data_IF_009252540135
#
_entry.id   IF_009252540135
#
_cell.length_a   1.000
_cell.length_b   1.000
_cell.length_c   1.000
_cell.angle_alpha   90.00
_cell.angle_beta   90.00
_cell.angle_gamma   90.00
#
_symmetry.space_group_name_H-M   'P 1'
#
loop_
_entity.id
_entity.type
_entity.pdbx_description
1 polymer ?
#
# COMPACT_ATOMS: atom_id res chain seq x y z
N UNK A 1 27.29 -5.47 -5.70
CA UNK A 1 26.98 -4.19 -5.17
C UNK A 1 25.69 -4.10 -5.42
N UNK A 2 24.58 -4.29 -4.94
CA UNK A 2 23.23 -3.86 -5.30
C UNK A 2 23.37 -2.11 -5.18
N UNK A 3 23.21 -1.47 -6.19
CA UNK A 3 23.02 -0.07 -6.48
C UNK A 3 21.61 0.42 -5.53
N UNK A 4 21.83 0.62 -4.66
CA UNK A 4 20.68 0.83 -3.80
C UNK A 4 20.27 2.84 -4.57
N UNK A 5 19.93 2.60 -6.18
CA UNK A 5 19.83 4.22 -7.06
C UNK A 5 18.21 4.73 -6.18
N UNK A 6 17.41 4.20 -5.26
CA UNK A 6 16.21 4.69 -4.85
C UNK A 6 16.60 5.47 -3.31
N UNK A 7 17.44 5.66 -2.94
CA UNK A 7 17.88 6.55 -1.85
C UNK A 7 18.37 7.69 -2.39
N UNK A 8 18.55 8.10 -3.52
CA UNK A 8 18.86 9.21 -3.94
C UNK A 8 17.57 9.64 -4.89
N UNK A 9 15.99 8.71 -4.61
CA UNK A 9 15.54 8.98 -5.94
C UNK A 9 14.35 10.23 -5.34
N UNK A 10 13.21 10.68 -5.92
CA UNK A 10 12.49 11.72 -5.86
C UNK A 10 11.07 10.30 -6.24
N UNK A 11 10.19 10.47 -5.22
CA UNK A 11 9.18 9.65 -6.16
C UNK A 11 8.00 10.09 -6.20
N UNK A 12 7.25 10.46 -6.60
CA UNK A 12 5.57 11.26 -7.53
C UNK A 12 4.67 10.07 -7.55
N UNK A 13 3.89 10.13 -6.14
CA UNK A 13 2.69 9.50 -6.32
C UNK A 13 1.50 9.56 -7.71
N UNK A 14 1.17 9.11 -8.53
CA UNK A 14 -0.12 9.63 -9.71
C UNK A 14 -1.22 8.30 -9.47
N UNK A 15 -2.23 8.93 -9.07
CA UNK A 15 -3.71 8.17 -9.12
C UNK A 15 -4.17 8.49 -10.27
N UNK A 16 -3.73 7.44 -11.22
CA UNK A 16 -4.23 7.41 -12.83
C UNK A 16 -5.89 7.98 -13.28
N UNK A 17 -6.72 7.98 -12.01
CA UNK A 17 -8.39 8.61 -12.27
C UNK A 17 -8.33 9.94 -12.13
N UNK A 18 -7.44 10.71 -11.29
CA UNK A 18 -7.54 12.08 -11.13
C UNK A 18 -6.33 12.39 -11.84
N UNK A 19 -4.88 12.21 -12.30
CA UNK A 19 -4.00 12.85 -12.99
C UNK A 19 -4.45 13.66 -13.84
N UNK A 20 -4.64 13.13 -15.47
CA UNK A 20 -5.13 13.68 -16.72
C UNK A 20 -5.56 13.14 -17.79
N UNK A 21 -6.74 13.51 -17.72
CA UNK A 21 -7.84 12.65 -19.02
C UNK A 21 -7.17 12.99 -20.40
N UNK A 22 -6.47 12.71 -21.19
CA UNK A 22 -6.31 12.61 -22.56
C UNK A 22 -7.33 12.62 -23.53
N UNK A 23 -8.37 12.28 -23.42
CA UNK A 23 -9.53 11.59 -23.72
C UNK A 23 -10.72 12.37 -24.15
N UNK A 24 -11.00 13.30 -22.54
CA UNK A 24 -11.78 14.17 -22.37
C UNK A 24 -13.23 13.37 -21.78
N UNK A 25 -13.43 11.81 -21.06
CA UNK A 25 -14.07 11.52 -20.52
C UNK A 25 -14.33 11.88 -19.32
N UNK A 26 -13.69 12.64 -18.75
CA UNK A 26 -13.46 13.12 -17.35
C UNK A 26 -12.80 12.59 -16.22
N UNK A 27 -11.81 11.30 -16.86
CA UNK A 27 -10.82 9.76 -16.16
C UNK A 27 -9.51 10.42 -16.76
N UNK A 28 -9.01 10.67 -16.40
CA UNK A 28 -7.65 10.27 -15.90
C UNK A 28 -6.84 9.16 -16.66
N UNK A 29 -6.02 8.73 -17.69
CA UNK A 29 -5.65 7.63 -18.21
C UNK A 29 -3.99 7.68 -18.22
N UNK A 30 -3.53 6.85 -18.61
CA UNK A 30 -1.99 6.58 -19.14
C UNK A 30 -1.66 7.23 -20.28
N UNK A 31 -2.17 7.70 -20.95
CA UNK A 31 -1.76 8.95 -22.31
C UNK A 31 -1.54 9.98 -21.91
N UNK A 32 -2.56 9.84 -20.44
CA UNK A 32 -2.46 11.38 -20.12
C UNK A 32 -1.31 11.88 -19.26
N UNK A 33 -0.54 10.64 -18.67
CA UNK A 33 0.20 10.71 -18.11
C UNK A 33 1.61 10.42 -18.65
N UNK A 34 1.71 10.10 -19.67
CA UNK A 34 2.60 10.20 -20.95
C UNK A 34 2.60 11.64 -21.02
N UNK A 35 1.82 11.87 -21.68
CA UNK A 35 1.42 13.82 -22.25
C UNK A 35 2.21 14.68 -21.18
N UNK A 36 2.25 14.30 -19.37
CA UNK A 36 2.55 15.06 -18.56
C UNK A 36 4.23 14.76 -18.37
N UNK A 37 4.50 13.23 -18.53
CA UNK A 37 6.27 12.61 -18.40
C UNK A 37 7.22 14.48 -18.56
N UNK A 38 7.37 14.64 -19.65
CA UNK A 38 8.47 16.28 -19.52
C UNK A 38 8.20 17.11 -18.68
N UNK A 39 6.55 17.09 -18.06
CA UNK A 39 6.72 18.41 -17.09
C UNK A 39 7.02 17.55 -15.46
N UNK A 40 6.82 16.11 -15.32
CA UNK A 40 7.47 15.75 -14.62
C UNK A 40 9.13 15.74 -14.28
N UNK A 41 9.73 15.32 -15.31
CA UNK A 41 11.23 14.58 -15.48
C UNK A 41 11.89 16.61 -15.27
N UNK A 42 11.14 17.92 -15.73
CA UNK A 42 11.77 18.71 -15.22
C UNK A 42 11.12 19.54 -13.76
N UNK A 43 10.21 18.63 -13.23
CA UNK A 43 10.21 18.68 -11.94
C UNK A 43 11.26 18.24 -11.12
N UNK A 44 11.83 17.44 -12.06
CA UNK A 44 13.07 16.66 -10.93
C UNK A 44 12.68 15.36 -10.63
N UNK A 45 11.63 14.83 -10.87
CA UNK A 45 10.61 13.58 -10.56
C UNK A 45 11.29 11.99 -11.33
N UNK A 46 12.05 11.25 -10.55
CA UNK A 46 13.09 9.78 -10.63
C UNK A 46 11.99 8.57 -10.82
N UNK A 47 10.68 9.03 -9.98
CA UNK A 47 10.12 7.61 -9.64
C UNK A 47 8.75 7.87 -9.70
N UNK A 48 8.07 7.06 -11.01
CA UNK A 48 6.47 7.34 -10.24
C UNK A 48 5.54 6.11 -10.16
N UNK A 49 5.61 6.59 -8.67
CA UNK A 49 4.75 5.35 -8.00
C UNK A 49 3.18 5.64 -8.55
N UNK A 50 2.65 4.34 -9.57
CA UNK A 50 1.24 4.29 -10.09
C UNK A 50 0.21 3.30 -9.01
N UNK A 51 -0.60 4.26 -8.75
CA UNK A 51 -1.72 3.83 -7.60
C UNK A 51 -2.85 3.18 -7.95
N UNK A 52 -3.29 1.57 -7.79
CA UNK A 52 -3.56 0.95 -8.46
C UNK A 52 -4.26 1.01 -9.67
N UNK A 53 -3.68 0.19 -10.72
CA UNK A 53 -4.44 0.38 -12.35
C UNK A 53 -5.12 -1.00 -12.71
N UNK A 54 -4.82 -1.72 -11.76
CA UNK A 54 -5.42 -3.34 -12.24
C UNK A 54 -6.89 -3.62 -12.49
N UNK A 55 -7.45 -4.38 -13.23
CA UNK A 55 -8.67 -4.44 -13.48
C UNK A 55 -8.90 -4.58 -11.96
N UNK A 56 -10.59 -3.82 -12.06
CA UNK A 56 -11.43 -3.79 -10.29
C UNK A 56 -12.77 -3.21 -10.37
N UNK A 57 -13.56 -3.54 -9.61
CA UNK A 57 -14.75 -3.13 -9.55
C UNK A 57 -14.88 -1.33 -9.06
N UNK A 58 -13.62 -1.01 -8.61
CA UNK A 58 -13.34 0.66 -7.96
C UNK A 58 -13.98 0.39 -6.80
N UNK A 59 -14.71 -0.39 -5.77
CA UNK A 59 -15.06 -0.01 -4.52
C UNK A 59 -14.20 0.77 -3.52
N UNK A 60 -13.21 0.08 -3.82
CA UNK A 60 -12.05 0.90 -3.12
C UNK A 60 -10.97 1.10 -3.80
N UNK A 61 -11.45 2.06 -4.37
CA UNK A 61 -10.27 3.14 -6.06
C UNK A 61 -9.73 1.92 -6.56
N UNK A 62 -9.55 1.05 -6.75
CA UNK A 62 -8.56 0.21 -7.25
C UNK A 62 -8.00 -0.86 -6.49
N UNK A 63 -8.01 -0.77 -5.03
CA UNK A 63 -7.64 -1.42 -4.23
C UNK A 63 -8.39 -3.44 -3.73
N UNK A 64 -9.29 -3.04 -4.74
CA UNK A 64 -10.25 -4.14 -4.80
C UNK A 64 -9.78 -5.14 -6.17
N UNK A 65 -8.81 -5.44 -5.94
CA UNK A 65 -8.10 -6.17 -7.50
C UNK A 65 -9.32 -7.52 -7.74
N UNK A 66 -9.69 -7.28 -9.16
CA UNK A 66 -10.01 -8.83 -9.66
C UNK A 66 -9.24 -9.63 -10.85
N UNK A 67 -8.17 -8.72 -11.24
CA UNK A 67 -7.09 -9.25 -12.17
C UNK A 67 -6.04 -9.20 -11.84
N UNK A 68 -5.08 -9.25 -11.67
CA UNK A 68 -3.59 -8.72 -11.04
C UNK A 68 -2.57 -8.54 -12.73
N UNK A 69 -3.22 -9.42 -13.69
CA UNK A 69 -1.86 -9.31 -14.65
C UNK A 69 -2.92 -7.90 -16.49
N UNK A 70 -4.15 -7.84 -15.56
CA UNK A 70 -4.86 -6.80 -16.03
C UNK A 70 -5.25 -5.29 -15.96
N UNK A 71 -4.54 -4.61 -16.75
CA UNK A 71 -5.20 -3.00 -16.85
C UNK A 71 -6.94 -2.57 -16.56
N UNK A 72 -7.04 -2.15 -15.53
CA UNK A 72 -8.51 -1.66 -15.80
C UNK A 72 -8.89 -0.35 -16.80
N UNK A 73 -9.67 -1.41 -17.87
CA UNK A 73 -9.87 -0.66 -18.95
C UNK A 73 -10.37 0.68 -19.24
N UNK A 74 -10.44 1.65 -17.71
CA UNK A 74 -10.87 3.05 -18.03
C UNK A 74 -9.61 3.89 -18.13
N UNK A 75 -8.80 3.58 -17.46
CA UNK A 75 -7.17 3.84 -17.58
C UNK A 75 -6.46 3.40 -18.93
N UNK A 76 -6.69 2.60 -19.79
CA UNK A 76 -6.56 2.08 -20.63
C UNK A 76 -6.50 0.45 -21.18
N UNK A 77 -5.10 -0.20 -21.87
CA UNK A 77 -5.04 -1.49 -22.05
C UNK A 77 -3.41 -1.42 -21.64
N UNK A 78 -3.04 -3.04 -21.13
CA UNK A 78 -2.10 -3.48 -21.06
C UNK A 78 -0.51 -2.86 -22.05
N UNK A 79 -0.84 -2.73 -23.40
CA UNK A 79 0.09 -2.10 -24.15
C UNK A 79 0.35 -0.99 -24.19
N UNK A 80 -1.20 0.12 -23.56
CA UNK A 80 -0.76 1.40 -22.85
C UNK A 80 0.05 1.64 -21.70
N UNK A 81 0.13 0.74 -20.94
CA UNK A 81 0.72 0.93 -19.52
C UNK A 81 2.88 0.00 -19.77
N UNK A 82 2.21 -0.52 -21.02
CA UNK A 82 4.14 -1.05 -21.86
C UNK A 82 4.47 0.33 -22.25
N UNK A 83 3.60 1.16 -23.15
CA UNK A 83 4.32 1.99 -23.39
C UNK A 83 4.21 3.38 -22.49
N UNK A 84 3.58 3.23 -21.74
CA UNK A 84 3.76 4.54 -20.55
C UNK A 84 5.75 3.99 -19.97
N UNK A 85 5.21 2.63 -19.62
CA UNK A 85 6.96 2.18 -19.17
C UNK A 85 8.40 2.59 -20.07
N UNK A 86 8.06 2.44 -21.43
CA UNK A 86 9.24 2.80 -22.55
C UNK A 86 9.20 4.39 -22.43
N UNK A 87 8.14 5.27 -22.39
CA UNK A 87 8.48 6.46 -22.95
C UNK A 87 8.61 7.04 -21.24
N UNK A 88 8.82 6.61 -20.06
CA UNK A 88 8.99 7.05 -18.76
C UNK A 88 10.89 6.33 -18.52
N UNK A 89 11.03 5.50 -19.08
CA UNK A 89 12.54 5.05 -19.32
C UNK A 89 13.49 6.05 -20.55
N UNK A 90 12.60 6.65 -21.49
CA UNK A 90 13.38 7.51 -22.32
C UNK A 90 13.84 8.73 -21.61
N UNK A 91 12.93 9.38 -20.59
CA UNK A 91 13.46 10.01 -19.59
C UNK A 91 13.74 10.14 -18.17
N UNK A 92 14.09 8.55 -18.52
CA UNK A 92 14.96 8.03 -17.06
C UNK A 92 14.28 8.22 -15.72
N UNK A 93 13.28 8.62 -15.86
CA UNK A 93 12.14 8.39 -15.12
C UNK A 93 11.72 6.58 -14.87
N UNK A 94 11.14 5.78 -13.33
CA UNK A 94 11.26 4.62 -13.05
C UNK A 94 9.57 4.69 -12.96
N UNK A 95 9.26 3.59 -12.96
CA UNK A 95 7.68 3.24 -12.66
C UNK A 95 7.86 1.79 -11.42
N UNK A 96 7.00 2.30 -10.38
CA UNK A 96 6.69 1.28 -9.32
C UNK A 96 5.13 1.04 -9.10
N UNK A 97 4.96 -0.14 -9.31
CA UNK A 97 3.49 -0.43 -9.20
C UNK A 97 2.88 -0.63 -7.25
N UNK A 98 1.64 -0.31 -7.21
CA UNK A 98 1.11 -0.78 -5.91
C UNK A 98 1.13 -2.67 -5.83
N UNK A 99 1.48 -3.21 -4.94
CA UNK A 99 1.73 -4.87 -4.94
C UNK A 99 0.18 -5.07 -3.34
N UNK A 100 -0.76 -5.50 -4.12
CA UNK A 100 -1.86 -5.30 -3.00
C UNK A 100 -2.15 -6.99 -3.09
N UNK A 101 -1.40 -7.37 -1.68
CA UNK A 101 -2.07 -8.83 -1.86
C UNK A 101 -2.05 -9.16 -0.72
N UNK A 102 -2.64 -8.50 0.46
CA UNK A 102 -3.43 -8.91 1.56
C UNK A 102 -4.79 -9.11 1.68
N UNK A 103 -5.25 -8.64 0.47
CA UNK A 103 -6.85 -9.03 -0.08
C UNK A 103 -6.47 -9.08 -1.29
N UNK A 104 -7.77 -9.68 -2.31
CA UNK A 104 -8.39 -9.17 -3.49
C UNK A 104 -9.56 -8.92 -3.42
N UNK A 105 -10.19 -8.52 -4.60
CA UNK A 105 -11.46 -8.29 -4.79
C UNK A 105 -12.85 -9.84 -4.75
N UNK A 106 -13.27 -9.59 -4.15
CA UNK A 106 -14.57 -10.67 -4.49
C UNK A 106 -14.80 -11.16 -5.81
N UNK A 107 -14.49 -9.99 -6.78
CA UNK A 107 -14.76 -10.30 -8.40
C UNK A 107 -13.52 -10.96 -8.61
N UNK A 108 -12.79 -11.23 -7.87
CA UNK A 108 -11.60 -12.09 -8.79
C UNK A 108 -11.33 -13.62 -9.05
N UNK A 109 -10.60 -13.88 -10.12
CA UNK A 109 -11.40 -15.27 -10.26
C UNK A 109 -11.45 -16.68 -9.27
N UNK A 110 -10.35 -16.21 -8.51
CA UNK A 110 -10.07 -17.10 -7.49
C UNK A 110 -11.64 -17.10 -6.10
N UNK A 111 -11.84 -15.98 -6.25
CA UNK A 111 -13.36 -16.43 -5.19
C UNK A 111 -14.33 -16.67 -5.79
N UNK A 112 -14.88 -16.18 -7.22
CA UNK A 112 -15.88 -16.88 -8.04
C UNK A 112 -15.29 -17.74 -8.17
N UNK A 113 -14.50 -18.70 -8.37
CA UNK A 113 -13.84 -20.50 -8.49
C UNK A 113 -14.88 -20.62 -7.19
N UNK A 114 -14.34 -20.30 -5.69
CA UNK A 114 -14.61 -20.97 -4.72
C UNK A 114 -16.27 -20.68 -4.35
N UNK A 115 -16.82 -19.91 -4.85
CA UNK A 115 -18.30 -19.27 -4.53
C UNK A 115 -18.97 -20.39 -5.46
N UNK A 116 -18.53 -20.81 -6.00
CA UNK A 116 -19.18 -21.79 -6.60
C UNK A 116 -18.90 -22.77 -6.86
N UNK A 117 -18.16 -24.07 -6.42
CA UNK A 117 -17.49 -25.09 -6.10
C UNK A 117 -17.05 -25.01 -4.51
N UNK A 118 -16.88 -24.89 -3.12
CA UNK A 118 -15.97 -24.56 -2.32
C UNK A 118 -15.44 -26.02 -1.92
N UNK A 119 -14.91 -26.99 -2.96
CA UNK A 119 -14.13 -27.65 -3.12
C UNK A 119 -12.90 -27.68 -3.59
N UNK A 120 -12.88 -26.70 -4.95
CA UNK A 120 -11.80 -25.85 -5.66
C UNK A 120 -10.64 -25.65 -4.69
N UNK A 121 -9.63 -26.02 -5.44
CA UNK A 121 -8.16 -25.65 -4.76
C UNK A 121 -8.28 -24.04 -4.57
N UNK A 122 -8.40 -23.11 -4.93
CA UNK A 122 -9.22 -21.59 -4.76
C UNK A 122 -9.62 -21.48 -3.30
N UNK A 123 -10.03 -22.53 -2.86
CA UNK A 123 -10.65 -22.66 -1.69
C UNK A 123 -10.21 -22.65 0.03
N UNK A 124 -8.78 -22.50 -0.56
CA UNK A 124 -7.85 -22.72 0.32
C UNK A 124 -6.76 -21.50 0.67
N UNK A 125 -7.40 -20.59 -0.86
CA UNK A 125 -6.79 -19.11 -0.69
C UNK A 125 -7.25 -18.22 0.36
N UNK A 126 -8.60 -18.49 0.90
CA UNK A 126 -9.20 -17.45 1.95
C UNK A 126 -9.71 -18.29 3.24
N UNK A 127 -9.85 -17.40 4.15
CA UNK A 127 -10.27 -17.76 5.89
C UNK A 127 -12.01 -17.96 5.39
N UNK A 128 -12.16 -19.18 5.58
CA UNK A 128 -13.38 -19.02 5.53
C UNK A 128 -13.90 -20.12 7.06
N UNK A 129 -15.20 -20.10 8.16
CA UNK A 129 -15.61 -19.93 9.19
C UNK A 129 -17.13 -20.65 8.88
N UNK A 130 -17.31 -21.60 9.69
CA UNK A 130 -18.76 -21.65 10.67
C UNK A 130 -19.29 -21.73 11.89
N UNK A 131 -19.90 -21.18 11.88
CA UNK A 131 -20.74 -21.05 13.63
C UNK A 131 -22.18 -21.96 13.54
N UNK A 132 -22.15 -22.64 15.11
CA UNK A 132 -22.96 -23.34 15.53
C UNK A 132 -24.70 -22.23 15.17
N UNK A 133 -24.56 -21.43 15.70
CA UNK A 133 -25.65 -20.03 15.98
C UNK A 133 -25.65 -19.02 15.12
N UNK A 134 -25.16 -19.14 13.96
CA UNK A 134 -25.30 -18.36 12.91
C UNK A 134 -24.42 -16.63 13.34
N UNK A 135 -23.69 -16.79 14.39
CA UNK A 135 -23.38 -15.58 15.05
C UNK A 135 -21.67 -15.27 14.25
N UNK A 136 -21.21 -14.39 14.30
CA UNK A 136 -20.04 -14.06 13.84
C UNK A 136 -18.86 -14.90 14.35
N UNK A 137 -18.08 -15.06 13.66
CA UNK A 137 -16.93 -16.29 14.35
C UNK A 137 -16.26 -15.84 15.47
N UNK A 138 -15.87 -14.12 15.94
CA UNK A 138 -14.97 -13.35 16.60
C UNK A 138 -15.72 -11.96 16.43
N UNK A 139 -15.28 -10.94 17.57
CA UNK A 139 -15.81 -9.74 17.73
C UNK A 139 -14.52 -8.95 17.06
N UNK A 140 -13.91 -9.26 16.18
CA UNK A 140 -12.85 -7.96 15.45
C UNK A 140 -13.69 -7.14 14.64
N UNK A 141 -13.33 -6.08 14.54
CA UNK A 141 -13.63 -4.50 13.74
C UNK A 141 -12.69 -4.62 12.62
N UNK A 142 -13.41 -4.74 11.16
CA UNK A 142 -12.46 -3.92 9.95
C UNK A 142 -12.22 -2.80 10.11
N UNK A 143 -10.79 -2.62 9.52
CA UNK A 143 -10.80 -1.35 9.47
C UNK A 143 -11.39 0.20 8.79
N UNK A 144 -12.34 -0.28 8.19
CA UNK A 144 -13.82 0.54 6.97
C UNK A 144 -14.74 0.49 8.47
N UNK A 145 -14.12 -0.80 9.74
CA UNK A 145 -15.71 -0.34 10.74
C UNK A 145 -16.80 -1.86 9.95
N UNK A 146 -17.80 -2.27 11.32
CA UNK A 146 -18.35 -3.46 11.58
C UNK A 146 -17.18 -4.20 11.74
N UNK A 147 -17.82 -5.86 10.98
CA UNK A 147 -17.37 -6.85 11.89
C UNK A 147 -16.39 -7.35 10.41
N UNK A 148 -15.40 -7.99 10.69
CA UNK A 148 -14.35 -8.56 9.61
C UNK A 148 -14.70 -9.90 8.86
N UNK A 149 -16.27 -10.23 9.48
CA UNK A 149 -17.17 -11.56 8.69
C UNK A 149 -18.15 -10.86 8.20
N UNK A 150 -18.19 -11.70 6.61
CA UNK A 150 -19.36 -11.22 6.05
C UNK A 150 -19.86 -12.84 5.54
N UNK A 151 -21.40 -13.54 5.75
CA UNK A 151 -21.39 -14.32 5.60
C UNK A 151 -22.20 -14.54 3.60
N UNK A 152 -21.53 -15.90 3.77
CA UNK A 152 -22.12 -16.41 2.33
C UNK A 152 -23.67 -16.82 1.91
N UNK A 153 -24.20 -17.04 1.01
CA UNK A 153 -25.13 -17.76 0.89
C UNK A 153 -25.58 -19.13 1.57
N UNK A 154 -24.29 -19.56 1.67
CA UNK A 154 -24.34 -21.21 2.02
C UNK A 154 -24.06 -20.87 3.68
N UNK A 155 -24.38 -20.47 4.14
CA UNK A 155 -24.13 -20.11 5.50
C UNK A 155 -22.71 -20.36 6.50
N UNK A 156 -21.62 -20.20 5.46
CA UNK A 156 -20.26 -20.24 6.33
C UNK A 156 -19.63 -18.26 5.69
N UNK A 157 -18.93 -17.95 6.45
CA UNK A 157 -18.49 -16.54 6.81
C UNK A 157 -16.61 -16.62 6.40
N UNK A 158 -16.92 -15.90 5.31
CA UNK A 158 -15.31 -15.09 4.81
C UNK A 158 -15.13 -14.10 5.78
N UNK A 159 -13.80 -13.88 5.77
CA UNK A 159 -12.74 -12.82 6.64
C UNK A 159 -12.29 -11.73 5.45
N UNK A 160 -12.40 -10.75 5.92
CA UNK A 160 -12.14 -9.38 5.52
C UNK A 160 -11.37 -8.41 6.18
N UNK A 161 -10.06 -8.02 5.80
CA UNK A 161 -9.86 -7.08 6.97
C UNK A 161 -10.28 -5.44 6.61
N UNK A 162 -10.72 -5.16 5.44
CA UNK A 162 -11.54 -3.40 4.82
C UNK A 162 -12.54 -3.89 4.35
N UNK A 163 -12.89 -3.67 3.38
CA UNK A 163 -14.45 -3.55 2.98
C UNK A 163 -14.50 -5.58 2.77
N UNK A 164 -16.28 -5.36 2.61
CA UNK A 164 -16.63 -6.68 2.49
C UNK A 164 -16.50 -7.08 1.09
N UNK A 165 -16.18 -6.49 -0.07
CA UNK A 165 -15.90 -6.73 -1.24
C UNK A 165 -14.32 -7.11 -2.00
N UNK A 166 -13.41 -7.85 -0.53
CA UNK A 166 -12.04 -7.70 -0.12
C UNK A 166 -12.13 -8.64 0.56
N UNK A 167 -12.44 -10.34 0.35
CA UNK A 167 -11.47 -11.19 1.19
C UNK A 167 -10.21 -11.39 0.81
N UNK A 168 -9.62 -11.58 2.19
CA UNK A 168 -8.10 -11.46 2.92
C UNK A 168 -7.23 -12.97 1.95
N UNK A 169 -6.19 -12.83 1.16
CA UNK A 169 -5.74 -14.03 1.39
C UNK A 169 -5.25 -15.02 1.98
N UNK A 170 -5.03 -15.89 2.42
CA UNK A 170 -4.47 -16.90 2.94
C UNK A 170 -3.08 -17.62 3.04
N UNK A 171 -2.31 -16.57 3.54
CA UNK A 171 -0.71 -16.77 3.42
C UNK A 171 0.13 -17.86 3.83
N UNK A 172 -0.94 -18.69 4.82
CA UNK A 172 -0.33 -20.52 4.89
C UNK A 172 -0.88 -21.08 3.39
N UNK A 173 -1.25 -20.87 2.82
CA UNK A 173 -1.66 -21.38 1.80
C UNK A 173 -0.24 -21.04 0.25
N UNK A 174 0.44 -22.34 0.29
CA UNK A 174 1.92 -22.19 -0.70
C UNK A 174 1.21 -22.01 -2.07
N UNK A 175 0.65 -22.39 -2.33
CA UNK A 175 0.24 -22.32 -4.26
C UNK A 175 -0.33 -20.88 -4.19
N UNK A 176 -0.94 -20.21 -3.11
CA UNK A 176 -1.43 -18.75 -3.64
C UNK A 176 -0.56 -17.76 -3.45
N UNK A 177 0.74 -18.08 -2.10
CA UNK A 177 2.06 -17.36 -2.50
C UNK A 177 2.76 -17.54 -3.61
N UNK A 178 2.95 -18.80 -4.42
CA UNK A 178 3.16 -19.29 -5.78
C UNK A 178 2.65 -18.73 -6.93
N UNK A 179 1.26 -18.13 -7.12
CA UNK A 179 0.49 -17.29 -7.80
C UNK A 179 0.93 -15.39 -7.75
N UNK A 180 1.40 -15.48 -6.51
CA UNK A 180 1.76 -13.98 -6.11
C UNK A 180 3.43 -13.66 -6.90
N UNK A 181 4.45 -14.88 -6.33
CA UNK A 181 5.87 -14.56 -6.66
C UNK A 181 5.28 -14.60 -7.96
N UNK A 182 4.59 -15.52 -9.05
CA UNK A 182 4.36 -15.40 -10.76
C UNK A 182 3.57 -14.07 -10.70
N UNK A 183 3.39 -13.54 -10.40
CA UNK A 183 2.67 -12.17 -10.61
C UNK A 183 3.60 -10.86 -10.85
N UNK A 184 4.46 -10.86 -9.39
CA UNK A 184 5.23 -10.04 -9.24
C UNK A 184 6.46 -10.06 -10.34
N UNK A 185 7.06 -11.52 -10.98
CA UNK A 185 7.94 -11.76 -11.70
C UNK A 185 7.18 -10.96 -12.69
N UNK A 186 6.38 -11.44 -13.42
CA UNK A 186 5.24 -10.68 -14.72
C UNK A 186 5.59 -9.22 -14.63
N UNK A 187 5.45 -8.58 -13.86
CA UNK A 187 5.43 -6.87 -13.67
C UNK A 187 6.68 -6.47 -13.55
N UNK A 188 7.94 -7.27 -13.03
CA UNK A 188 8.97 -6.82 -13.10
C UNK A 188 10.07 -6.69 -14.54
N UNK A 189 9.60 -8.13 -14.89
CA UNK A 189 9.91 -8.21 -16.57
C UNK A 189 9.00 -7.13 -17.39
N UNK A 190 8.30 -6.83 -17.79
CA UNK A 190 7.95 -5.92 -18.29
C UNK A 190 8.49 -4.59 -17.54
N UNK A 191 9.48 -4.51 -17.00
CA UNK A 191 10.43 -3.25 -16.57
C UNK A 191 10.00 -2.48 -15.58
N UNK A 192 9.11 -2.39 -14.59
CA UNK A 192 8.97 -2.23 -13.55
C UNK A 192 10.07 -1.66 -12.65
N UNK A 193 10.49 -0.61 -11.86
CA UNK A 193 11.53 -0.56 -11.10
C UNK A 193 11.28 -1.23 -9.82
N UNK A 194 9.64 -1.68 -9.18
CA UNK A 194 9.54 -2.03 -8.37
C UNK A 194 8.29 -1.75 -7.42
N UNK A 195 8.07 -1.81 -6.28
CA UNK A 195 6.53 -2.15 -5.93
C UNK A 195 6.56 -1.19 -4.92
N UNK A 196 5.47 0.02 -4.44
CA UNK A 196 4.73 -0.07 -3.12
C UNK A 196 3.80 -1.27 -2.73
N UNK A 197 4.26 -1.95 -1.40
CA UNK A 197 3.53 -2.86 -1.14
C UNK A 197 2.34 -2.55 0.02
N UNK A 198 1.16 -3.07 -0.11
CA UNK A 198 0.18 -2.37 0.38
C UNK A 198 -0.19 -3.13 1.66
N UNK A 199 -0.15 -2.34 3.16
CA UNK A 199 -0.95 -3.44 4.30
C UNK A 199 -0.37 -4.66 4.40
N UNK A 200 1.04 -4.25 4.43
CA UNK A 200 1.95 -5.87 4.30
C UNK A 200 1.39 -6.39 5.58
N UNK A 201 1.50 -5.94 6.74
CA UNK A 201 1.77 -5.70 8.26
C UNK A 201 0.41 -7.20 8.82
N UNK A 202 -0.54 -6.64 7.85
CA UNK A 202 -2.08 -7.95 7.88
C UNK A 202 -1.89 -8.88 7.16
N UNK A 203 -1.02 -9.42 6.31
CA UNK A 203 -0.90 -10.51 6.03
C UNK A 203 -0.69 -12.14 6.61
N UNK A 204 -0.28 -12.14 7.85
CA UNK A 204 -0.36 -13.25 8.50
C UNK A 204 -1.15 -12.63 9.99
N UNK A 205 -2.01 -13.45 10.00
CA UNK A 205 -3.00 -14.04 10.83
C UNK A 205 -2.87 -14.40 12.08
N UNK A 206 -3.73 -14.10 13.18
CA UNK A 206 -3.91 -15.07 14.60
C UNK A 206 -4.81 -16.40 13.63
N UNK A 207 -4.34 -17.52 13.34
CA UNK A 207 -5.69 -18.52 12.98
C UNK A 207 -6.27 -19.44 13.90
N UNK A 208 -6.34 -18.70 15.10
CA UNK A 208 -7.18 -19.05 16.17
C UNK A 208 -8.27 -18.91 15.96
N UNK A 209 -8.11 -17.04 15.51
CA UNK A 209 -9.28 -16.15 15.55
C UNK A 209 -10.34 -16.16 16.55
N UNK A 210 -9.46 -16.33 17.42
CA UNK A 210 -10.40 -16.18 18.86
C UNK A 210 -10.42 -14.87 19.61
N UNK A 211 -12.26 -14.78 19.88
CA UNK A 211 -12.47 -12.91 20.29
C UNK A 211 -11.10 -12.72 21.58
N UNK A 212 -11.07 -11.50 21.50
CA UNK A 212 -10.34 -10.52 22.41
C UNK A 212 -11.51 -9.78 23.21
N UNK A 213 -10.55 -9.80 24.53
CA UNK A 213 -11.25 -8.67 25.33
C UNK A 213 -11.40 -7.40 24.92
N UNK A 214 -12.87 -6.84 25.39
CA UNK A 214 -12.77 -5.50 24.58
C UNK A 214 -13.86 -4.99 25.79
N UNK A 215 -14.49 -3.96 25.86
CA UNK A 215 -16.11 -3.20 26.86
C UNK A 215 -16.83 -3.93 26.02
N UNK A 216 -17.80 -3.85 26.45
CA UNK A 216 -19.18 -4.05 26.52
C UNK A 216 -19.86 -3.90 25.61
N UNK A 217 -19.90 -4.82 24.29
CA UNK A 217 -20.35 -3.97 22.94
C UNK A 217 -19.34 -3.74 21.68
N UNK A 218 -18.01 -3.68 22.21
CA UNK A 218 -17.57 -2.96 21.56
C UNK A 218 -16.89 -4.26 20.35
N UNK A 219 -16.18 -3.76 19.55
CA UNK A 219 -15.58 -4.51 18.63
C UNK A 219 -14.04 -4.25 18.75
N UNK A 220 -12.96 -5.60 19.02
CA UNK A 220 -11.51 -5.11 18.77
C UNK A 220 -11.12 -5.16 17.10
N UNK A 221 -10.54 -3.75 17.43
CA UNK A 221 -9.91 -3.35 15.76
C UNK A 221 -8.40 -4.25 15.72
N UNK A 222 -8.93 -4.63 14.13
CA UNK A 222 -7.85 -5.41 13.60
C UNK A 222 -6.47 -4.90 13.30
N UNK A 223 -6.29 -3.49 13.38
CA UNK A 223 -5.46 -2.79 13.73
C UNK A 223 -4.05 -3.18 14.96
N UNK A 224 -5.03 -3.60 15.78
CA UNK A 224 -3.79 -4.38 16.68
C UNK A 224 -3.61 -5.57 16.75
N UNK A 225 -3.48 -6.35 15.42
CA UNK A 225 -3.14 -7.35 14.94
C UNK A 225 -2.18 -7.59 13.68
N UNK A 226 -1.87 -6.53 13.60
CA UNK A 226 -0.47 -6.09 12.43
C UNK A 226 1.00 -6.67 12.92
N UNK A 227 2.01 -7.06 12.21
CA UNK A 227 2.41 -7.53 12.05
C UNK A 227 2.76 -8.71 13.38
N UNK A 228 1.99 -9.72 12.95
CA UNK A 228 1.80 -11.01 14.11
C UNK A 228 3.11 -11.87 13.69
N UNK A 229 3.05 -12.34 14.93
CA UNK A 229 4.34 -13.44 15.01
C UNK A 229 4.25 -14.63 13.89
N UNK A 230 5.15 -14.72 13.61
CA UNK A 230 6.01 -15.51 12.26
C UNK A 230 5.54 -14.97 10.86
N UNK A 231 5.41 -13.34 10.74
CA UNK A 231 5.24 -12.74 9.74
C UNK A 231 6.67 -12.68 9.04
N UNK A 232 7.58 -12.83 9.57
CA UNK A 232 8.98 -12.75 9.32
C UNK A 232 9.26 -14.12 8.00
N UNK A 233 8.31 -15.43 7.78
CA UNK A 233 8.61 -16.46 7.42
C UNK A 233 8.28 -15.74 6.09
N UNK A 234 7.00 -15.74 5.53
CA UNK A 234 6.59 -15.20 4.38
C UNK A 234 7.41 -13.81 3.53
N UNK A 235 7.41 -12.96 4.49
CA UNK A 235 8.33 -12.16 4.07
C UNK A 235 9.50 -12.05 3.42
N UNK A 236 10.25 -13.29 4.30
CA UNK A 236 11.90 -13.73 3.93
C UNK A 236 11.57 -14.55 2.67
N UNK A 237 10.45 -15.18 2.11
CA UNK A 237 10.27 -16.05 1.59
C UNK A 237 9.94 -14.90 0.07
N UNK A 238 9.17 -13.66 0.02
CA UNK A 238 8.87 -13.09 -0.76
C UNK A 238 9.77 -12.56 -1.49
N UNK A 239 10.83 -12.29 -0.41
CA UNK A 239 12.23 -11.37 -0.86
C UNK A 239 13.09 -12.21 -1.69
N UNK A 240 13.33 -12.73 -0.82
CA UNK A 240 13.83 -14.64 -1.26
C UNK A 240 13.58 -14.88 -3.12
N UNK A 241 12.33 -15.48 -3.03
CA UNK A 241 11.60 -15.16 -4.42
C UNK A 241 11.51 -14.57 -4.85
N UNK A 242 11.59 -13.23 -5.05
CA UNK A 242 11.04 -12.21 -6.08
C UNK A 242 12.26 -10.97 -5.73
N UNK A 243 11.85 -10.31 -5.06
CA UNK A 243 13.05 -8.68 -4.90
C UNK A 243 14.28 -9.17 -4.87
N UNK A 244 14.76 -10.24 -4.48
CA UNK A 244 16.49 -10.16 -4.33
C UNK A 244 16.96 -10.77 -6.26
N UNK A 245 16.22 -11.10 -6.53
CA UNK A 245 16.30 -11.65 -8.15
C UNK A 245 16.15 -10.39 -9.46
N UNK A 246 16.09 -8.84 -8.06
CA UNK A 246 15.87 -7.47 -9.31
C UNK A 246 16.87 -6.65 -8.49
N UNK A 247 17.27 -5.71 -9.39
CA UNK A 247 17.68 -4.57 -8.52
C UNK A 247 16.45 -3.44 -8.59
N UNK A 248 15.59 -4.06 -8.35
CA UNK A 248 14.09 -3.10 -8.12
C UNK A 248 13.94 -2.70 -6.38
N UNK A 249 13.34 -1.49 -6.43
CA UNK A 249 13.13 -0.48 -5.09
C UNK A 249 11.31 -1.16 -4.25
N UNK A 250 11.62 -1.35 -3.23
CA UNK A 250 10.25 -1.84 -2.24
C UNK A 250 10.10 -0.61 -1.60
N UNK A 251 8.98 -0.01 -1.12
CA UNK A 251 8.72 0.60 -0.33
C UNK A 251 7.14 -0.29 0.46
N UNK A 252 7.47 -0.17 1.45
CA UNK A 252 6.19 -1.10 2.10
C UNK A 252 5.18 0.03 3.30
N UNK A 253 4.10 -0.33 3.12
CA UNK A 253 2.94 0.32 3.93
C UNK A 253 2.74 -0.91 5.33
N UNK A 254 3.66 -0.16 6.49
CA UNK A 254 4.08 -1.39 7.61
C UNK A 254 3.11 -0.73 8.73
N UNK A 255 1.82 -0.43 8.91
CA UNK A 255 1.26 -0.58 10.15
C UNK A 255 1.30 -0.76 11.22
N UNK A 256 1.95 -0.75 12.73
CA UNK A 256 2.17 -1.10 13.65
C UNK A 256 3.76 -1.97 13.68
N UNK A 257 4.79 -1.20 12.57
CA UNK A 257 5.96 -1.28 13.08
C UNK A 257 6.51 -0.34 13.85
N UNK A 258 7.19 -0.71 14.91
CA UNK A 258 7.27 0.38 15.72
C UNK A 258 9.17 0.04 15.89
N UNK A 259 9.71 1.27 16.37
CA UNK A 259 11.32 1.35 16.13
C UNK A 259 12.16 0.21 16.50
N UNK A 260 11.70 -0.78 17.48
CA UNK A 260 12.14 -1.99 17.68
C UNK A 260 11.86 -2.90 16.32
N UNK A 261 10.84 -3.11 15.66
CA UNK A 261 10.86 -4.00 14.73
C UNK A 261 11.68 -3.67 12.91
N UNK A 262 11.80 -1.76 13.18
CA UNK A 262 12.34 -1.42 11.91
C UNK A 262 13.42 -1.99 11.48
N UNK A 263 14.25 -2.59 11.86
CA UNK A 263 16.10 -3.26 11.79
C UNK A 263 15.34 -4.46 10.68
N UNK A 264 14.42 -5.13 10.87
CA UNK A 264 14.00 -6.15 10.74
C UNK A 264 13.10 -6.23 9.08
N UNK A 265 12.14 -4.72 8.99
CA UNK A 265 11.42 -4.38 7.96
C UNK A 265 12.09 -3.61 6.78
N UNK A 266 13.04 -2.73 7.18
CA UNK A 266 14.43 -1.70 6.62
C UNK A 266 15.39 -1.61 6.45
N UNK A 267 16.33 -2.34 7.62
CA UNK A 267 17.49 -2.00 7.96
C UNK A 267 18.24 -2.88 6.47
N UNK A 268 19.88 -2.94 6.86
CA UNK A 268 20.54 -3.35 5.69
C UNK A 268 19.99 -4.90 5.10
N UNK A 269 19.62 -6.00 5.91
CA UNK A 269 18.90 -7.27 5.62
C UNK A 269 17.07 -7.49 5.03
N UNK A 270 16.82 -5.71 5.74
CA UNK A 270 15.81 -6.14 6.04
C UNK A 270 14.40 -6.76 4.85
N UNK A 271 13.47 -6.89 5.05
CA UNK A 271 12.25 -7.23 4.05
C UNK A 271 12.23 -6.47 2.97
N UNK A 272 12.45 -5.18 3.15
CA UNK A 272 12.22 -4.00 2.34
C UNK A 272 13.00 -2.95 2.16
N UNK A 273 13.29 -1.93 0.56
CA UNK A 273 13.91 -1.52 0.52
C UNK A 273 13.92 0.08 1.40
N UNK A 274 12.63 -0.11 1.66
CA UNK A 274 12.10 0.91 2.78
C UNK A 274 10.79 0.71 3.19
N UNK A 275 10.29 1.61 4.17
CA UNK A 275 9.02 1.71 5.15
C UNK A 275 9.00 3.03 4.70
N UNK A 276 7.21 3.44 4.60
CA UNK A 276 6.85 4.66 5.06
C UNK A 276 6.98 5.14 6.63
N UNK A 277 7.06 6.31 6.98
CA UNK A 277 7.28 6.60 8.42
C UNK A 277 6.40 7.38 8.67
N UNK A 278 5.23 6.69 9.22
CA UNK A 278 4.46 7.52 10.18
C UNK A 278 4.07 7.73 11.63
N UNK A 279 5.59 7.93 11.74
CA UNK A 279 5.89 8.20 13.39
C UNK A 279 5.92 10.06 13.49
N UNK A 280 6.22 10.44 12.46
CA UNK A 280 6.16 12.27 12.65
C UNK A 280 5.02 13.05 12.21
N UNK A 281 4.42 12.05 11.54
CA UNK A 281 3.10 12.49 10.41
C UNK A 281 1.83 12.55 11.63
N UNK A 282 2.05 12.08 12.71
CA UNK A 282 0.54 12.75 13.31
C UNK A 282 0.85 13.56 14.31
N UNK A 283 0.57 14.90 13.63
CA UNK A 283 -0.27 16.40 14.34
C UNK A 283 -1.54 16.50 14.48
N UNK A 284 -2.24 15.15 14.33
CA UNK A 284 -3.79 14.92 14.75
C UNK A 284 -3.67 15.26 16.05
N UNK A 285 -5.14 16.14 16.55
CA UNK A 285 -5.16 16.57 17.71
C UNK A 285 -4.65 17.20 18.16
N UNK A 286 -3.46 18.16 17.89
CA UNK A 286 -2.72 19.41 18.27
C UNK A 286 -3.73 20.82 17.79
N UNK A 287 -4.44 21.23 18.37
CA UNK A 287 -5.73 22.44 18.71
C UNK A 287 -4.80 23.78 17.92
N UNK A 288 -3.24 23.63 17.97
CA UNK A 288 -3.02 25.01 17.65
C UNK A 288 -1.52 25.16 16.37
N UNK A 289 -2.36 25.06 15.06
CA UNK A 289 -1.52 24.78 13.80
C UNK A 289 -0.52 26.10 13.40
N UNK A 290 -1.03 27.41 14.39
CA UNK A 290 -0.47 28.31 14.66
C UNK A 290 0.77 28.57 14.99
N UNK A 291 0.68 28.30 15.97
CA UNK A 291 2.03 28.23 17.18
C UNK A 291 3.40 27.58 16.30
N UNK A 292 4.46 28.67 16.45
CA UNK A 292 5.33 28.40 16.71
C UNK A 292 5.85 26.83 17.43
N UNK A 293 5.30 26.84 18.05
CA UNK A 293 5.82 25.51 19.15
C UNK A 293 5.33 24.43 17.94
N UNK A 294 4.33 24.04 17.54
CA UNK A 294 3.69 23.46 16.55
C UNK A 294 4.92 23.18 15.26
N UNK A 295 5.69 24.29 14.69
CA UNK A 295 6.98 23.76 13.65
C UNK A 295 7.99 22.74 15.15
N UNK A 296 7.88 23.79 15.85
CA UNK A 296 9.37 22.77 16.71
C UNK A 296 8.90 21.68 17.56
N UNK A 297 8.13 21.71 17.73
CA UNK A 297 7.56 20.07 17.67
C UNK A 297 7.33 18.86 16.67
N UNK A 298 7.43 19.56 15.42
CA UNK A 298 6.95 18.85 13.97
C UNK A 298 8.58 18.74 14.06
N UNK A 299 9.74 19.51 13.85
CA UNK A 299 10.51 19.45 13.38
C UNK A 299 11.47 18.54 14.47
N UNK A 300 11.12 18.28 15.86
CA UNK A 300 11.79 17.37 16.70
C UNK A 300 11.37 15.89 16.60
N UNK A 301 9.84 15.91 16.58
CA UNK A 301 9.97 14.58 15.80
C UNK A 301 10.38 13.77 14.78
N UNK A 302 10.38 15.01 13.72
CA UNK A 302 10.56 14.19 12.01
C UNK A 302 12.28 13.68 12.87
N UNK A 303 13.00 14.83 13.52
CA UNK A 303 14.61 14.79 13.22
C UNK A 303 14.89 13.16 14.42
N UNK A 304 14.02 13.52 14.88
CA UNK A 304 13.99 11.94 16.13
C UNK A 304 14.36 10.59 15.44
N UNK A 305 12.92 10.95 14.09
CA UNK A 305 12.63 9.48 13.67
C UNK A 305 13.67 9.64 12.90
N UNK A 306 14.00 10.54 12.01
CA UNK A 306 15.34 10.23 11.18
C UNK A 306 16.64 10.05 11.39
N UNK A 307 16.66 10.67 12.51
CA UNK A 307 18.06 10.30 13.50
C UNK A 307 18.58 8.82 14.09
N UNK A 308 17.10 8.48 14.24
CA UNK A 308 16.92 6.93 14.96
C UNK A 308 17.23 5.90 13.68
N UNK A 309 16.28 5.97 12.54
CA UNK A 309 16.38 5.46 11.51
C UNK A 309 17.66 5.10 10.69
N UNK A 310 18.38 6.53 10.59
CA UNK A 310 19.73 6.96 9.41
C UNK A 310 20.97 5.99 9.90
N UNK A 311 20.67 5.38 11.19
CA UNK A 311 22.02 3.85 10.99
C UNK A 311 21.43 2.81 11.10
N UNK A 312 20.56 2.75 11.17
CA UNK A 312 19.78 1.19 11.05
C UNK A 312 19.51 0.93 9.22
N UNK A 313 18.64 1.64 8.84
CA UNK A 313 18.06 1.51 7.64
C UNK A 313 17.88 2.52 6.66
N UNK A 314 16.12 2.61 6.26
CA UNK A 314 16.00 3.87 5.42
C UNK A 314 14.72 3.70 5.19
N UNK A 315 14.12 4.85 5.32
CA UNK A 315 12.38 5.64 6.07
C UNK A 315 12.04 6.48 4.66
N UNK A 316 11.04 5.94 4.02
CA UNK A 316 10.30 7.05 2.78
C UNK A 316 9.46 7.83 3.87
N UNK A 317 9.68 8.92 3.74
CA UNK A 317 9.47 10.51 4.02
C UNK A 317 8.55 10.90 3.25
N UNK A 318 7.10 11.33 4.07
CA UNK A 318 5.99 12.01 3.13
C UNK A 318 5.38 12.93 3.48
N UNK A 319 4.26 13.95 2.62
CA UNK A 319 3.88 14.89 4.06
C UNK A 319 2.38 14.59 3.30
N UNK A 320 1.81 14.30 2.56
CA UNK A 320 0.37 13.49 2.25
C UNK A 320 0.78 12.27 1.38
N UNK A 321 -0.59 11.77 1.37
CA UNK A 321 -0.94 10.48 -0.03
C UNK A 321 -2.26 10.25 0.02
N UNK A 322 -2.69 9.44 -0.59
CA UNK A 322 -4.41 9.48 -1.44
C UNK A 322 -5.18 8.77 0.23
N UNK A 323 -4.30 8.67 1.04
CA UNK A 323 -5.10 8.06 2.76
C UNK A 323 -5.07 8.91 3.37
N UNK A 324 -5.01 10.25 3.11
CA UNK A 324 -4.86 11.51 4.12
C UNK A 324 -5.01 12.81 3.38
N UNK A 325 -5.40 13.84 4.42
CA UNK A 325 -5.73 14.95 3.81
C UNK A 325 -4.33 15.85 3.43
N UNK A 326 -4.24 16.57 2.27
CA UNK A 326 -3.39 17.38 1.77
C UNK A 326 -2.48 18.16 2.69
N UNK A 327 -1.62 17.73 2.55
CA UNK A 327 -0.14 18.65 3.60
C UNK A 327 -0.44 20.13 4.16
N UNK A 328 -0.77 20.94 3.32
CA UNK A 328 -1.43 22.65 3.42
C UNK A 328 -2.99 22.12 4.76
N UNK A 329 -3.56 21.95 4.09
CA UNK A 329 -4.77 21.67 4.98
C UNK A 329 -4.64 20.93 6.57
N UNK A 330 -3.70 20.00 6.55
CA UNK A 330 -2.92 19.48 7.42
C UNK A 330 -2.21 20.23 8.83
N UNK A 331 -1.20 20.68 7.99
CA UNK A 331 -0.03 21.29 8.93
C UNK A 331 -0.38 23.17 9.05
N UNK A 332 -1.66 23.71 8.01
CA UNK A 332 -1.43 24.95 7.92
C UNK A 332 -2.77 25.47 8.00
N UNK A 333 -3.23 26.63 8.48
CA UNK A 333 -4.26 27.31 9.32
C UNK A 333 -4.46 27.68 7.55
N UNK A 334 -6.09 27.71 7.07
CA UNK A 334 -6.60 28.25 5.77
C UNK A 334 -6.29 29.16 5.78
N UNK A 335 -5.73 30.20 6.68
CA UNK A 335 -5.33 31.65 5.98
C UNK A 335 -4.32 32.06 6.10
N UNK A 336 -3.42 30.68 5.76
CA UNK A 336 -1.67 30.66 6.01
C UNK A 336 -1.35 29.96 4.81
N UNK A 337 -2.61 28.97 3.92
CA UNK A 337 -2.39 28.81 2.92
C UNK A 337 -1.78 29.26 1.61
N UNK A 338 -0.58 29.64 0.86
CA UNK A 338 -0.22 30.22 -0.39
C UNK A 338 1.01 29.77 -1.12
N UNK A 339 1.24 30.24 -2.46
CA UNK A 339 2.30 29.46 -2.85
C UNK A 339 3.48 29.45 -1.98
N UNK A 340 3.89 30.39 -1.38
CA UNK A 340 4.90 30.39 -0.54
C UNK A 340 5.29 29.15 0.63
N UNK A 341 4.22 29.03 1.34
CA UNK A 341 4.14 28.11 2.01
C UNK A 341 3.78 26.77 1.76
N UNK A 342 3.23 26.19 0.62
CA UNK A 342 3.42 25.11 -0.51
C UNK A 342 4.80 24.87 -0.50
N UNK A 343 5.64 26.52 -1.27
CA UNK A 343 6.85 25.62 -1.60
C UNK A 343 7.90 25.25 -0.75
N UNK A 344 7.72 25.98 0.91
CA UNK A 344 8.50 25.66 2.22
C UNK A 344 8.02 24.08 2.18
N UNK A 345 6.94 23.98 2.32
CA UNK A 345 6.46 22.10 2.76
C UNK A 345 7.33 21.61 1.88
N UNK A 346 7.20 21.74 0.53
CA UNK A 346 8.09 20.72 -0.91
C UNK A 346 9.60 21.16 -0.53
N UNK A 347 10.04 22.27 0.06
CA UNK A 347 11.17 21.91 -0.08
C UNK A 347 11.96 21.61 1.55
N UNK A 348 10.98 21.23 2.34
CA UNK A 348 11.17 20.61 3.59
C UNK A 348 11.54 19.18 3.15
N UNK A 349 10.13 18.75 2.54
CA UNK A 349 10.30 17.14 1.97
C UNK A 349 11.50 16.88 1.47
N UNK A 350 11.70 17.93 0.22
CA UNK A 350 13.51 17.76 -0.63
C UNK A 350 14.74 17.57 -0.08
N UNK A 351 14.73 18.77 0.82
CA UNK A 351 16.03 18.66 2.46
C UNK A 351 16.13 17.47 2.97
N UNK A 352 15.54 16.78 3.27
CA UNK A 352 15.26 15.54 4.44
C UNK A 352 15.82 14.66 3.62
N UNK A 353 16.07 14.61 1.95
CA UNK A 353 16.18 13.06 1.36
C UNK A 353 18.02 13.06 1.44
N UNK A 354 18.52 14.72 1.51
CA UNK A 354 20.10 14.60 1.34
C UNK A 354 20.69 13.75 3.21
#
# INVERSE_FOLDING_TARGET
MKNNWWKESVVYQIYPQSFMDSNGDGIGDFNGIIQKLDYLQNLGVDVLWICPMYASPLVDNGYDISDYYKVNPIFGTNEDMEHLIEEAQKRKIKIILDLVVNHCSDQHEWFQKEMKDPNCEEASYFYFRTTENDKEPNNWRSNFGGSVWSRLPDGRWYYHTFAKEQPVLNWECKELRQKIYEMIHWWLEKGIAGFRIDAITFIKKDLSFASRPTNDGELYPVEKLTDYKGIGTFLDEMKEQCFDKYNCMTVAEAPGVDDAAFERYAGKNGYFSMIFDFGWENMEGENDKSSIHAVERWKKKMFTHVAHNSGIGWSAIFLENHDQSRCLNKFLERENISFYSASALASILSLIHI
#
